data_IF_119172424009
#
_entry.id   IF_119172424009
#
_cell.length_a   1.000
_cell.length_b   1.000
_cell.length_c   1.000
_cell.angle_alpha   90.00
_cell.angle_beta   90.00
_cell.angle_gamma   90.00
#
_symmetry.space_group_name_H-M   'P 1'
#
loop_
_entity.id
_entity.type
_entity.pdbx_description
1 polymer ?
#
# COMPACT_ATOMS: atom_id res chain seq x y z
N UNK A 1 22.87 1.33 -20.07
CA UNK A 1 22.88 1.40 -18.54
C UNK A 1 21.39 0.84 -18.30
N UNK A 2 21.16 -0.33 -17.71
CA UNK A 2 19.66 -0.18 -17.59
C UNK A 2 19.14 0.96 -16.34
N UNK A 3 18.66 1.41 -16.82
CA UNK A 3 17.84 2.48 -15.76
C UNK A 3 17.46 1.55 -14.46
N UNK A 4 18.30 1.52 -13.23
CA UNK A 4 18.00 0.82 -11.77
C UNK A 4 16.75 1.98 -11.48
N UNK A 5 15.68 1.40 -11.99
CA UNK A 5 14.36 1.92 -11.62
C UNK A 5 14.54 1.37 -10.09
N UNK A 6 14.24 2.99 -9.38
CA UNK A 6 14.98 3.16 -7.58
C UNK A 6 12.82 2.62 -7.35
N UNK A 7 12.96 1.46 -7.03
CA UNK A 7 11.71 1.01 -6.72
C UNK A 7 11.75 0.89 -5.43
N UNK A 8 11.16 1.96 -4.87
CA UNK A 8 11.23 2.52 -3.24
C UNK A 8 9.84 1.45 -2.22
N UNK A 9 10.35 0.16 -1.88
CA UNK A 9 8.99 -0.41 -1.33
C UNK A 9 9.19 0.01 0.22
N UNK A 10 8.04 0.60 0.65
CA UNK A 10 8.13 0.75 2.53
C UNK A 10 6.70 0.75 2.85
N UNK A 11 6.35 0.76 3.97
CA UNK A 11 5.29 0.83 5.16
C UNK A 11 4.76 1.85 4.92
N UNK A 12 3.78 1.78 4.39
CA UNK A 12 3.01 3.29 4.58
C UNK A 12 2.37 3.59 6.24
N UNK A 13 2.65 4.63 6.61
CA UNK A 13 2.20 4.81 7.68
C UNK A 13 0.65 5.31 7.47
N UNK A 14 -0.34 5.50 8.64
CA UNK A 14 -1.66 5.60 8.80
C UNK A 14 -2.05 6.51 7.93
N UNK A 15 -1.03 7.68 8.61
CA UNK A 15 -1.35 9.24 7.55
C UNK A 15 -1.45 9.22 5.87
N UNK A 16 -0.49 8.11 5.25
CA UNK A 16 -0.35 7.86 4.24
C UNK A 16 -1.65 6.89 3.58
N UNK A 17 -2.55 5.91 4.65
CA UNK A 17 -3.70 5.47 3.63
C UNK A 17 -4.78 5.79 2.76
N UNK A 18 -5.25 7.13 2.90
CA UNK A 18 -5.86 7.98 2.06
C UNK A 18 -5.16 7.90 0.71
N UNK A 19 -3.57 7.60 0.48
CA UNK A 19 -2.73 7.69 -0.21
C UNK A 19 -3.01 6.24 -1.11
N UNK A 20 -2.81 5.03 -0.20
CA UNK A 20 -3.35 4.19 -1.02
C UNK A 20 -4.93 3.72 -1.30
N UNK A 21 -5.74 4.65 -0.50
CA UNK A 21 -7.32 4.53 -0.57
C UNK A 21 -7.38 5.12 -2.03
N UNK A 22 -6.88 6.48 -2.06
CA UNK A 22 -6.79 6.51 -4.28
C UNK A 22 -6.31 5.55 -4.85
N UNK A 23 -5.72 4.92 -4.68
CA UNK A 23 -5.12 4.01 -5.61
C UNK A 23 -5.96 3.01 -5.82
N UNK A 24 -6.85 2.70 -4.75
CA UNK A 24 -7.96 1.54 -4.64
C UNK A 24 -9.26 1.70 -4.42
N UNK A 25 -9.39 3.35 -4.58
CA UNK A 25 -10.72 3.92 -5.36
C UNK A 25 -11.36 3.26 -6.86
N UNK A 26 -10.72 3.23 -7.57
CA UNK A 26 -10.42 2.25 -8.92
C UNK A 26 -10.91 0.73 -8.18
N UNK A 27 -10.80 0.35 -7.44
CA UNK A 27 -10.77 -0.97 -7.02
C UNK A 27 -11.70 -1.71 -5.65
N UNK A 28 -13.06 -1.10 -6.02
CA UNK A 28 -14.21 -0.90 -5.14
C UNK A 28 -14.12 0.07 -4.12
N UNK A 29 -13.65 0.82 -3.66
CA UNK A 29 -13.97 1.92 -2.76
C UNK A 29 -13.42 1.21 -1.10
N UNK A 30 -12.77 0.41 -1.05
CA UNK A 30 -12.37 -0.76 0.03
C UNK A 30 -11.55 0.68 1.44
N UNK A 31 -11.66 0.92 1.90
CA UNK A 31 -11.31 1.88 3.40
C UNK A 31 -10.37 1.04 3.88
N UNK A 32 -8.94 1.56 4.43
CA UNK A 32 -7.97 0.55 5.22
C UNK A 32 -8.24 0.80 6.64
N UNK A 33 -8.34 -0.08 7.53
CA UNK A 33 -8.28 0.40 8.89
C UNK A 33 -6.97 0.14 9.57
N UNK A 34 -6.03 1.38 9.99
CA UNK A 34 -5.00 1.23 10.29
C UNK A 34 -4.54 0.42 11.76
N UNK A 35 -5.90 -0.24 12.57
CA UNK A 35 -5.53 -1.07 13.55
C UNK A 35 -5.15 -2.39 12.97
N UNK A 36 -5.79 -2.97 11.93
CA UNK A 36 -5.73 -4.21 11.79
C UNK A 36 -4.56 -4.73 10.43
N UNK A 37 -5.27 -3.48 9.54
CA UNK A 37 -4.46 -3.61 7.95
C UNK A 37 -3.06 -2.85 7.90
N UNK A 38 -2.12 -3.14 7.48
CA UNK A 38 -0.83 -2.56 7.18
C UNK A 38 -0.61 -3.15 6.06
N UNK A 39 -0.56 -1.57 5.00
CA UNK A 39 -0.81 -1.31 4.03
C UNK A 39 1.30 -1.45 3.42
N UNK A 40 1.38 -1.64 2.90
CA UNK A 40 2.87 -1.45 1.94
C UNK A 40 3.02 -1.21 0.58
N UNK A 41 3.64 -0.13 0.02
CA UNK A 41 3.42 0.46 -1.38
C UNK A 41 4.95 0.68 -2.01
N UNK A 42 4.64 -0.15 -3.45
CA UNK A 42 6.32 -0.09 -4.25
C UNK A 42 5.87 1.46 -4.58
N UNK A 43 6.73 2.55 -4.65
CA UNK A 43 7.05 3.36 -5.54
C UNK A 43 8.12 3.62 -6.50
N UNK A 44 7.48 3.92 -7.96
CA UNK A 44 8.19 4.14 -8.75
C UNK A 44 8.30 5.38 -9.17
N UNK A 45 9.78 5.95 -8.97
CA UNK A 45 9.80 7.34 -9.52
C UNK A 45 9.29 8.29 -8.83
N UNK A 46 8.92 8.28 -7.66
CA UNK A 46 7.52 8.95 -6.91
C UNK A 46 6.31 8.86 -6.63
N UNK A 47 6.18 8.24 -7.76
CA UNK A 47 4.55 7.39 -7.71
C UNK A 47 4.35 6.12 -7.22
N UNK A 48 3.28 5.83 -7.05
CA UNK A 48 2.49 4.75 -6.26
C UNK A 48 2.62 3.88 -6.97
N UNK A 49 3.01 2.84 -7.82
CA UNK A 49 3.38 1.85 -8.51
C UNK A 49 2.06 0.44 -8.22
N UNK A 50 2.44 0.25 -6.96
CA UNK A 50 1.72 -1.23 -6.68
C UNK A 50 1.86 -1.09 -4.87
N UNK A 51 0.40 -1.34 -4.41
CA UNK A 51 0.37 -1.35 -3.19
C UNK A 51 -0.13 -2.63 -2.71
N UNK A 52 0.21 -3.52 -1.54
CA UNK A 52 0.69 -4.78 -0.92
C UNK A 52 -0.72 -4.58 0.05
N UNK A 53 -1.40 -5.10 0.60
CA UNK A 53 -2.49 -4.75 2.31
C UNK A 53 -2.17 -6.54 3.02
N UNK A 54 -1.87 -5.91 3.81
CA UNK A 54 -1.98 -7.32 4.85
C UNK A 54 -2.74 -7.32 5.98
N UNK A 55 -3.83 -8.18 6.00
CA UNK A 55 -5.11 -7.25 7.24
C UNK A 55 -4.87 -8.76 8.15
N UNK A 56 -4.40 -8.76 9.51
CA UNK A 56 -4.18 -9.33 10.46
C UNK A 56 -5.70 -9.86 11.15
N UNK A 57 -6.16 -10.83 10.86
CA UNK A 57 -7.14 -11.45 11.47
C UNK A 57 -6.94 -11.89 12.55
N UNK A 58 -7.81 -12.15 13.18
CA UNK A 58 -8.07 -12.82 14.98
C UNK A 58 -7.99 -14.05 14.86
N UNK A 59 -8.49 -14.87 13.24
CA UNK A 59 -7.85 -16.38 13.13
C UNK A 59 -6.44 -16.48 12.29
N UNK A 60 -5.88 -15.69 11.39
CA UNK A 60 -4.57 -15.76 10.83
C UNK A 60 -4.45 -14.49 10.15
N UNK A 61 -3.62 -14.49 9.34
CA UNK A 61 -3.00 -13.38 8.37
C UNK A 61 -3.45 -13.49 6.79
N UNK A 62 -4.47 -13.12 6.18
CA UNK A 62 -4.82 -12.81 4.97
C UNK A 62 -4.12 -11.76 3.90
#
# INVERSE_FOLDING_TARGET
>A
MPDQIVKETRELTPAEFPLAEQAWTHYRGQKADPKTERIFGVFDNGTLAATARCTRHTDGLE
#
